data_IF_152902105283
#
_entry.id   IF_152902105283
#
_cell.length_a   1.000
_cell.length_b   1.000
_cell.length_c   1.000
_cell.angle_alpha   90.00
_cell.angle_beta   90.00
_cell.angle_gamma   90.00
#
_symmetry.space_group_name_H-M   'P 1'
#
loop_
_entity.id
_entity.type
_entity.pdbx_description
1 polymer ?
#
# COMPACT_ATOMS: atom_id res chain seq x y z
N UNK A 1 0.71 62.52 52.71
CA UNK A 1 1.80 62.78 52.40
C UNK A 1 2.94 61.55 53.00
N UNK A 2 2.87 60.85 52.09
CA UNK A 2 3.80 59.50 52.49
C UNK A 2 4.43 58.97 51.24
N UNK A 3 5.63 59.14 50.99
CA UNK A 3 6.65 58.02 50.48
C UNK A 3 6.52 56.94 49.76
N UNK A 4 6.82 57.31 48.93
CA UNK A 4 7.01 56.10 47.16
C UNK A 4 8.36 55.30 47.61
N UNK A 5 8.31 54.00 47.55
CA UNK A 5 9.28 53.42 47.66
C UNK A 5 9.42 52.11 46.40
N UNK A 6 10.63 52.08 45.50
CA UNK A 6 10.96 50.91 44.88
C UNK A 6 11.29 49.59 44.85
N UNK A 7 10.47 48.62 44.39
CA UNK A 7 11.08 47.28 44.56
C UNK A 7 10.54 46.23 43.54
N UNK A 8 11.24 45.87 42.40
CA UNK A 8 11.56 44.27 42.09
C UNK A 8 10.13 43.78 40.90
N UNK A 9 9.79 43.27 39.74
CA UNK A 9 10.23 42.74 39.33
C UNK A 9 10.30 41.26 39.31
N UNK A 10 9.54 39.83 40.02
CA UNK A 10 9.87 38.69 38.69
C UNK A 10 8.60 38.27 38.55
N UNK A 11 8.39 37.44 37.82
CA UNK A 11 7.90 36.10 37.54
C UNK A 11 7.33 35.64 36.17
N UNK A 12 8.17 35.69 35.10
CA UNK A 12 7.91 35.00 33.77
C UNK A 12 7.58 33.77 34.47
N UNK A 13 6.57 33.03 33.84
CA UNK A 13 5.60 32.01 34.16
C UNK A 13 6.24 30.84 32.99
N UNK A 14 7.29 29.66 33.34
CA UNK A 14 7.56 29.08 32.05
C UNK A 14 6.42 28.33 31.24
N UNK A 15 6.47 28.28 29.83
CA UNK A 15 5.87 27.77 29.33
C UNK A 15 6.45 26.15 29.00
N UNK A 16 5.32 25.45 29.60
CA UNK A 16 5.21 23.95 29.65
C UNK A 16 5.17 23.53 28.16
N UNK A 17 5.55 22.09 27.98
CA UNK A 17 6.65 22.01 26.43
C UNK A 17 4.71 21.77 25.38
N UNK A 18 5.09 22.68 24.63
CA UNK A 18 4.37 22.45 23.29
C UNK A 18 4.70 20.62 22.53
N UNK A 19 3.64 20.12 22.85
CA UNK A 19 3.42 18.71 22.35
C UNK A 19 3.77 19.11 20.89
N UNK A 20 5.07 18.70 20.37
CA UNK A 20 5.72 18.40 18.92
C UNK A 20 4.10 17.90 18.40
N UNK A 21 3.99 18.41 17.43
CA UNK A 21 2.97 18.31 16.48
C UNK A 21 3.65 17.25 15.36
N UNK A 22 3.85 16.45 15.43
CA UNK A 22 4.42 15.80 14.74
C UNK A 22 3.84 15.31 13.28
N UNK A 23 4.38 15.86 12.63
CA UNK A 23 3.53 16.75 11.45
C UNK A 23 3.65 15.49 10.34
N UNK A 24 2.16 14.97 10.00
CA UNK A 24 2.48 13.76 9.34
C UNK A 24 2.63 13.55 8.00
N UNK A 25 3.18 14.66 7.39
CA UNK A 25 3.97 14.52 6.10
C UNK A 25 5.31 14.92 5.95
N UNK A 26 6.10 13.60 6.61
CA UNK A 26 7.43 13.03 6.94
C UNK A 26 6.63 11.68 5.83
N UNK A 27 6.80 11.81 4.53
CA UNK A 27 6.93 10.88 3.93
C UNK A 27 8.44 11.17 3.38
N UNK A 28 9.33 9.84 4.27
CA UNK A 28 10.70 10.02 3.55
C UNK A 28 10.83 10.43 2.23
N UNK A 29 11.89 11.15 2.84
CA UNK A 29 13.01 11.89 1.29
C UNK A 29 13.66 10.20 0.80
N UNK A 30 13.05 9.72 -0.38
CA UNK A 30 13.63 8.56 -0.57
C UNK A 30 15.13 9.00 -1.20
N UNK A 31 16.01 8.74 0.23
CA UNK A 31 17.12 8.68 -0.73
C UNK A 31 17.47 7.48 -1.69
N UNK A 32 17.81 7.94 -2.94
CA UNK A 32 18.07 7.34 -4.03
C UNK A 32 19.21 6.26 -4.02
N UNK A 33 19.40 6.19 -3.02
CA UNK A 33 20.86 5.04 -2.49
C UNK A 33 20.47 3.60 -1.53
N UNK A 34 18.98 4.37 -0.80
CA UNK A 34 18.84 3.15 0.09
C UNK A 34 17.83 2.10 -0.28
N UNK A 35 18.41 0.78 -0.38
CA UNK A 35 17.58 -0.37 -0.31
C UNK A 35 16.37 0.11 0.17
N UNK A 36 14.92 -0.27 -0.88
CA UNK A 36 14.02 0.06 -0.53
C UNK A 36 13.47 -0.47 0.65
N UNK A 37 13.58 -0.57 1.60
CA UNK A 37 12.32 -1.39 2.81
C UNK A 37 10.64 -1.49 2.00
N UNK A 38 10.24 -2.76 1.69
CA UNK A 38 8.74 -2.44 1.58
C UNK A 38 7.85 -1.70 2.19
N UNK A 39 7.24 -1.48 1.83
CA UNK A 39 6.17 -0.68 2.64
C UNK A 39 5.29 -1.68 3.29
N UNK A 40 4.31 -1.77 4.49
CA UNK A 40 3.74 -2.69 5.10
C UNK A 40 2.75 -3.43 4.71
N UNK A 41 1.99 -3.40 3.52
CA UNK A 41 1.06 -3.97 2.89
C UNK A 41 1.49 -4.67 1.84
N UNK A 42 3.16 -4.86 1.41
CA UNK A 42 3.61 -5.34 0.62
C UNK A 42 4.66 -6.36 1.32
N UNK A 43 4.67 -6.32 2.47
CA UNK A 43 5.80 -6.93 3.58
C UNK A 43 5.77 -8.57 2.82
N UNK A 44 3.87 -8.96 2.41
CA UNK A 44 4.43 -10.46 2.27
C UNK A 44 4.91 -11.08 1.08
N UNK A 45 4.58 -9.81 -0.20
CA UNK A 45 5.06 -10.43 -1.79
C UNK A 45 7.06 -9.94 -1.63
N UNK A 46 6.87 -8.87 -0.30
CA UNK A 46 8.19 -8.92 -1.06
C UNK A 46 9.10 -9.29 0.22
N UNK A 47 9.21 -9.99 1.39
CA UNK A 47 9.68 -11.05 1.68
C UNK A 47 9.50 -12.56 0.83
N UNK A 48 8.89 -12.71 0.17
CA UNK A 48 8.94 -14.03 -1.43
C UNK A 48 10.12 -13.39 -2.49
N UNK A 49 10.03 -12.49 -3.02
CA UNK A 49 11.02 -11.23 -3.57
C UNK A 49 12.42 -11.36 -2.64
N UNK A 50 12.86 -11.23 -1.56
CA UNK A 50 13.76 -10.91 -0.73
C UNK A 50 13.97 -12.37 -0.35
N UNK A 51 13.67 -13.20 0.13
CA UNK A 51 14.40 -14.33 1.07
C UNK A 51 14.88 -15.64 0.12
N UNK A 52 14.89 -16.28 0.59
CA UNK A 52 15.72 -18.05 0.08
C UNK A 52 14.54 -19.09 -0.61
N UNK A 53 14.59 -19.25 -2.30
CA UNK A 53 14.06 -19.91 -2.65
C UNK A 53 12.47 -20.51 -3.24
N UNK A 54 12.14 -19.70 -4.62
CA UNK A 54 10.70 -19.64 -4.61
C UNK A 54 9.97 -21.15 -4.98
N UNK A 55 10.98 -22.10 -5.08
CA UNK A 55 9.95 -23.52 -4.75
C UNK A 55 9.39 -24.15 -3.50
N UNK A 56 9.68 -23.03 -2.81
CA UNK A 56 8.64 -23.71 -1.13
C UNK A 56 7.58 -23.64 -1.26
N UNK A 57 7.15 -22.47 -2.15
CA UNK A 57 5.72 -21.98 -2.55
C UNK A 57 4.50 -22.59 -3.00
N UNK A 58 4.56 -23.69 -4.14
CA UNK A 58 3.77 -23.83 -4.88
C UNK A 58 3.61 -25.50 -4.95
N UNK A 59 2.19 -25.81 -5.77
CA UNK A 59 2.02 -27.56 -5.58
C UNK A 59 2.89 -27.77 -7.31
N UNK A 60 3.06 -28.86 -7.80
CA UNK A 60 4.18 -29.78 -8.28
C UNK A 60 4.24 -29.47 -9.62
N UNK A 61 3.22 -28.87 -10.39
CA UNK A 61 3.35 -29.27 -11.67
C UNK A 61 3.02 -27.61 -12.58
N UNK A 62 2.83 -26.50 -12.11
CA UNK A 62 2.46 -25.18 -12.07
C UNK A 62 4.06 -24.44 -11.51
N UNK A 63 4.52 -25.05 -10.22
CA UNK A 63 5.88 -24.23 -9.94
C UNK A 63 7.28 -24.38 -11.50
N UNK A 64 7.32 -25.49 -12.06
CA UNK A 64 7.75 -25.57 -13.06
C UNK A 64 8.11 -24.53 -14.21
N UNK A 65 6.91 -24.46 -14.64
CA UNK A 65 6.63 -23.47 -15.65
C UNK A 65 6.97 -22.29 -15.72
N UNK A 66 6.60 -21.72 -14.69
CA UNK A 66 6.95 -20.34 -13.92
C UNK A 66 7.73 -19.62 -13.12
N UNK A 67 8.65 -20.81 -12.48
CA UNK A 67 10.03 -20.97 -11.53
C UNK A 67 10.85 -19.92 -12.42
N UNK A 68 11.28 -19.83 -13.92
CA UNK A 68 12.08 -18.94 -14.52
C UNK A 68 11.75 -17.52 -14.91
N UNK A 69 10.46 -17.08 -15.56
CA UNK A 69 9.48 -16.26 -15.54
C UNK A 69 9.67 -15.25 -14.03
N UNK A 70 9.94 -16.08 -13.01
CA UNK A 70 9.77 -15.58 -11.39
C UNK A 70 10.93 -14.97 -11.42
N UNK A 71 12.05 -16.16 -11.43
CA UNK A 71 13.25 -15.55 -10.91
C UNK A 71 13.65 -14.40 -11.81
N UNK A 72 13.51 -14.28 -13.11
CA UNK A 72 13.86 -13.24 -13.94
C UNK A 72 13.44 -12.14 -13.01
N UNK A 73 12.21 -12.12 -13.02
CA UNK A 73 11.13 -10.76 -12.70
C UNK A 73 12.16 -10.47 -10.72
N UNK A 74 11.98 -11.49 -9.97
CA UNK A 74 12.77 -11.08 -8.38
C UNK A 74 14.57 -10.49 -8.63
N UNK A 75 14.96 -10.96 -9.81
CA UNK A 75 16.25 -11.01 -10.06
C UNK A 75 16.59 -9.00 -10.15
N UNK A 76 15.61 -8.56 -11.47
CA UNK A 76 15.59 -7.74 -12.07
C UNK A 76 15.05 -6.47 -10.88
N UNK A 77 13.74 -7.28 -9.85
CA UNK A 77 13.44 -6.64 -8.66
C UNK A 77 14.87 -6.18 -8.04
N UNK A 78 15.38 -7.09 -7.23
CA UNK A 78 16.80 -7.00 -6.21
C UNK A 78 17.70 -6.16 -7.23
N UNK A 79 17.92 -6.13 -7.85
CA UNK A 79 18.96 -5.31 -9.18
C UNK A 79 18.57 -3.59 -8.88
N UNK A 80 16.99 -3.12 -8.61
CA UNK A 80 16.67 -1.83 -8.98
C UNK A 80 16.27 -1.80 -10.20
N UNK A 81 15.96 -3.05 -11.21
CA UNK A 81 15.63 -2.72 -12.69
C UNK A 81 14.47 -2.51 -12.63
N UNK A 82 13.72 -1.38 -12.02
CA UNK A 82 12.11 -1.83 -12.16
C UNK A 82 11.36 -1.77 -12.94
N UNK A 83 11.45 -1.16 -14.43
CA UNK A 83 10.98 -0.65 -15.70
C UNK A 83 11.27 -2.50 -16.04
N UNK A 84 12.49 -2.95 -16.36
CA UNK A 84 12.72 -4.20 -16.56
C UNK A 84 11.61 -5.44 -16.02
N UNK A 85 11.78 -5.41 -14.67
CA UNK A 85 11.31 -5.59 -13.84
C UNK A 85 9.51 -5.74 -14.40
N UNK A 86 8.97 -4.79 -14.55
CA UNK A 86 7.68 -4.53 -14.93
C UNK A 86 6.52 -5.68 -16.38
N UNK A 87 8.02 -4.66 -17.29
CA UNK A 87 7.73 -5.58 -18.41
C UNK A 87 7.75 -6.99 -18.42
N UNK A 88 8.69 -7.83 -17.75
CA UNK A 88 9.12 -9.18 -17.28
C UNK A 88 7.77 -9.82 -17.03
N UNK A 89 7.25 -8.65 -15.67
CA UNK A 89 5.96 -9.17 -15.01
C UNK A 89 4.58 -9.49 -15.72
N UNK A 90 4.51 -8.22 -16.58
CA UNK A 90 3.67 -8.03 -17.74
C UNK A 90 3.44 -9.53 -18.71
N UNK A 91 4.61 -9.44 -19.54
CA UNK A 91 4.76 -10.61 -19.91
C UNK A 91 4.71 -11.85 -19.59
N UNK A 92 4.95 -12.23 -18.40
CA UNK A 92 4.85 -13.81 -17.63
C UNK A 92 3.15 -14.12 -17.31
N UNK A 93 2.87 -12.81 -16.78
CA UNK A 93 1.01 -12.49 -16.35
C UNK A 93 0.07 -12.84 -17.92
N UNK A 94 1.32 -12.52 -18.79
CA UNK A 94 -0.05 -12.84 -20.09
C UNK A 94 0.23 -14.35 -20.50
N UNK A 95 1.24 -14.35 -20.25
CA UNK A 95 1.67 -15.46 -20.92
C UNK A 95 1.12 -17.25 -19.92
N UNK A 96 1.41 -16.81 -19.11
CA UNK A 96 0.93 -18.05 -17.84
C UNK A 96 -0.86 -18.02 -17.92
N UNK A 97 -1.38 -16.66 -18.10
CA UNK A 97 -2.58 -16.59 -18.13
C UNK A 97 -3.34 -16.57 -19.73
N UNK A 98 -2.75 -17.33 -20.11
CA UNK A 98 -3.00 -17.73 -21.68
C UNK A 98 -3.05 -19.69 -21.43
N UNK A 99 -1.97 -20.14 -20.89
CA UNK A 99 -1.38 -21.40 -20.63
C UNK A 99 -2.41 -22.11 -19.54
N UNK A 100 -2.46 -21.52 -18.69
CA UNK A 100 -3.26 -22.03 -17.15
C UNK A 100 -4.60 -21.52 -16.39
N UNK A 101 -4.83 -20.37 -17.15
CA UNK A 101 -5.96 -19.34 -16.62
C UNK A 101 -6.12 -18.34 -15.95
N UNK A 102 -7.04 -17.29 -15.93
CA UNK A 102 -6.16 -16.34 -15.35
C UNK A 102 -6.31 -16.12 -13.63
N UNK A 103 -7.18 -17.60 -13.19
CA UNK A 103 -7.67 -17.46 -12.20
C UNK A 103 -6.56 -18.43 -11.01
N UNK A 104 -5.82 -18.99 -12.18
CA UNK A 104 -4.87 -20.57 -11.39
C UNK A 104 -4.00 -19.41 -10.37
N UNK A 105 -3.56 -20.39 -9.22
CA UNK A 105 -2.80 -19.69 -8.35
C UNK A 105 -1.54 -19.32 -8.56
N UNK A 106 -0.66 -20.05 -9.29
CA UNK A 106 0.39 -19.14 -9.95
C UNK A 106 0.69 -17.73 -10.75
N UNK A 107 -0.98 -17.62 -11.44
CA UNK A 107 -1.12 -16.85 -12.35
C UNK A 107 -1.16 -15.69 -10.83
N UNK A 108 -1.83 -15.97 -9.64
CA UNK A 108 -2.46 -14.87 -9.08
C UNK A 108 -0.70 -14.31 -8.45
N UNK A 109 -0.26 -15.70 -8.10
CA UNK A 109 1.15 -15.46 -7.35
C UNK A 109 1.85 -14.25 -8.10
N UNK A 110 1.98 -14.57 -9.54
CA UNK A 110 2.64 -13.40 -10.73
C UNK A 110 1.87 -12.05 -10.88
N UNK A 111 0.47 -11.62 -10.41
CA UNK A 111 -0.11 -10.69 -10.74
C UNK A 111 -0.04 -10.04 -9.64
N UNK A 112 0.18 -10.54 -8.53
CA UNK A 112 0.85 -9.90 -6.99
C UNK A 112 2.10 -9.06 -6.88
N UNK A 113 2.93 -10.16 -7.57
CA UNK A 113 4.18 -9.26 -8.24
C UNK A 113 4.54 -8.23 -8.73
N UNK A 114 3.40 -8.69 -9.83
CA UNK A 114 3.34 -7.17 -10.83
C UNK A 114 2.74 -6.23 -10.43
N UNK A 115 1.48 -6.27 -9.01
CA UNK A 115 1.17 -4.96 -8.42
C UNK A 115 2.18 -4.56 -7.84
N UNK A 116 3.54 -5.18 -6.84
CA UNK A 116 4.34 -4.65 -6.41
C UNK A 116 5.37 -4.20 -7.17
N UNK A 117 5.75 -4.79 -8.55
CA UNK A 117 6.20 -3.58 -9.51
C UNK A 117 5.64 -2.65 -9.78
N UNK A 118 4.98 -2.38 -9.97
CA UNK A 118 3.83 -1.32 -10.24
C UNK A 118 4.13 0.11 -8.84
N UNK A 119 4.11 -0.32 -7.78
CA UNK A 119 4.16 -0.09 -7.05
C UNK A 119 5.45 0.66 -6.64
N UNK A 120 6.74 0.06 -7.00
CA UNK A 120 8.09 0.39 -7.10
C UNK A 120 8.65 1.09 -8.20
N UNK A 121 7.64 0.89 -9.47
CA UNK A 121 7.77 1.91 -10.83
C UNK A 121 7.19 3.37 -10.48
N UNK A 122 6.48 3.54 -9.27
CA UNK A 122 5.98 4.71 -8.94
C UNK A 122 4.31 4.72 -9.76
N UNK A 123 3.64 3.95 -10.02
CA UNK A 123 2.39 3.86 -10.56
C UNK A 123 1.74 2.70 -9.72
N UNK A 124 1.34 3.88 -8.63
CA UNK A 124 0.17 3.04 -7.51
C UNK A 124 -0.94 3.17 -8.18
N UNK A 125 -1.68 3.80 -9.19
CA UNK A 125 -2.95 3.50 -9.65
C UNK A 125 -3.28 1.82 -10.24
N UNK A 126 -1.62 1.75 -11.17
CA UNK A 126 -1.98 0.43 -11.18
C UNK A 126 -1.38 -0.40 -10.24
N UNK A 127 -1.23 -0.51 -9.10
CA UNK A 127 -0.84 -1.52 -8.35
C UNK A 127 -1.92 -1.21 -7.82
N UNK A 128 -2.58 -0.22 -7.02
CA UNK A 128 -4.29 -0.38 -6.89
C UNK A 128 -4.86 -1.57 -7.53
N UNK A 129 -5.49 -1.25 -8.82
CA UNK A 129 -6.39 -2.15 -9.51
C UNK A 129 -6.15 -3.56 -9.36
N UNK A 130 -4.61 -4.06 -9.52
CA UNK A 130 -4.44 -5.29 -9.99
C UNK A 130 -4.34 -5.83 -8.04
N UNK A 131 -4.26 -4.88 -7.06
CA UNK A 131 -4.05 -5.60 -5.87
C UNK A 131 -6.14 -5.79 -5.04
N UNK A 132 -6.51 -5.12 -5.69
CA UNK A 132 -7.95 -4.70 -5.20
C UNK A 132 -8.83 -5.97 -6.61
N UNK A 133 -8.52 -6.05 -7.26
CA UNK A 133 -9.18 -7.20 -8.12
C UNK A 133 -8.47 -8.53 -7.69
N UNK A 134 -7.44 -8.65 -7.45
CA UNK A 134 -6.97 -10.12 -6.33
C UNK A 134 -7.35 -10.55 -5.06
N UNK A 135 -7.62 -9.49 -4.48
CA UNK A 135 -8.54 -9.66 -3.46
C UNK A 135 -9.54 -9.88 -3.83
N UNK A 136 -10.52 -9.43 -4.59
CA UNK A 136 -11.72 -9.96 -5.09
C UNK A 136 -11.49 -11.17 -5.34
N UNK A 137 -10.90 -11.77 -6.49
CA UNK A 137 -10.53 -13.24 -6.94
C UNK A 137 -10.58 -14.19 -5.51
N UNK A 138 -9.57 -13.70 -4.72
CA UNK A 138 -9.32 -14.53 -2.91
C UNK A 138 -10.55 -14.92 -2.94
N UNK A 139 -11.39 -13.63 -2.55
CA UNK A 139 -12.69 -13.98 -2.03
C UNK A 139 -13.86 -14.40 -2.24
N UNK A 140 -13.71 -14.29 -3.92
CA UNK A 140 -14.64 -15.60 -4.27
C UNK A 140 -14.00 -16.91 -4.30
N UNK A 141 -12.85 -17.01 -3.83
CA UNK A 141 -12.27 -18.90 -3.68
C UNK A 141 -12.28 -19.18 -2.06
N UNK A 142 -12.70 -18.35 -1.59
CA UNK A 142 -12.91 -18.18 0.40
C UNK A 142 -11.59 -18.13 0.61
N UNK A 143 -10.68 -17.52 0.02
CA UNK A 143 -9.03 -17.44 0.54
C UNK A 143 -9.30 -15.93 1.72
N UNK A 144 -9.12 -16.19 2.57
CA UNK A 144 -9.42 -15.13 3.28
C UNK A 144 -8.46 -14.48 3.90
N UNK A 145 -7.30 -15.08 4.12
CA UNK A 145 -5.58 -14.66 4.34
C UNK A 145 -5.52 -13.81 3.03
N UNK A 146 -5.11 -14.54 1.81
CA UNK A 146 -5.24 -13.63 0.54
C UNK A 146 -5.94 -12.40 0.10
N UNK A 147 -6.86 -12.61 0.09
CA UNK A 147 -8.03 -11.76 0.05
C UNK A 147 -7.78 -10.18 0.99
N UNK A 148 -7.71 -10.45 2.04
CA UNK A 148 -6.66 -9.47 3.54
C UNK A 148 -5.51 -9.12 3.15
N UNK A 149 -4.77 -9.78 2.37
CA UNK A 149 -3.35 -9.06 2.06
C UNK A 149 -3.45 -8.49 1.14
N UNK A 150 -3.97 -8.52 0.00
CA UNK A 150 -4.29 -7.86 -1.30
C UNK A 150 -5.12 -6.41 -0.99
N UNK A 151 -6.00 -6.96 0.39
CA UNK A 151 -6.57 -5.48 0.56
C UNK A 151 -5.49 -4.38 1.27
N UNK A 152 -4.09 -4.75 1.98
CA UNK A 152 -3.22 -4.42 2.46
C UNK A 152 -2.70 -3.53 1.26
N UNK A 153 -2.54 -4.58 0.40
CA UNK A 153 -1.16 -3.92 -0.68
C UNK A 153 -2.28 -3.29 -1.37
N UNK A 154 -3.32 -3.12 -1.39
CA UNK A 154 -4.35 -2.08 -2.12
C UNK A 154 -4.47 -0.37 -1.11
N UNK A 155 -4.67 -0.82 -0.54
CA UNK A 155 -4.38 -0.01 0.81
C UNK A 155 -3.33 0.97 0.55
N UNK A 156 -2.04 0.42 0.67
CA UNK A 156 -0.51 0.61 0.69
C UNK A 156 -0.51 1.73 -0.97
N UNK A 157 -0.71 0.79 -1.75
CA UNK A 157 -0.94 1.77 -3.01
C UNK A 157 -2.10 3.03 -2.69
N UNK A 158 -3.24 2.72 -2.56
CA UNK A 158 -3.85 3.80 -2.57
C UNK A 158 -3.43 5.26 -1.53
N UNK A 159 -2.89 4.61 -0.41
CA UNK A 159 -2.11 5.91 0.16
C UNK A 159 -0.72 6.98 -0.85
N UNK A 160 -0.32 6.43 -1.71
CA UNK A 160 0.45 6.92 -2.88
C UNK A 160 -0.34 7.75 -3.83
N UNK A 161 -1.30 7.56 -3.81
CA UNK A 161 -2.14 8.11 -5.04
C UNK A 161 -2.35 9.91 -4.50
N UNK A 162 -2.01 10.97 -5.28
CA UNK A 162 -1.92 11.95 -5.16
C UNK A 162 -3.15 13.25 -5.25
N UNK A 163 -3.12 12.78 -6.41
CA UNK A 163 -4.85 12.98 -6.59
C UNK A 163 -6.11 12.99 -5.80
N UNK A 164 -7.01 14.05 -5.07
CA UNK A 164 -7.50 14.08 -4.30
C UNK A 164 -8.99 13.42 -4.72
N UNK A 165 -9.38 13.59 -5.99
CA UNK A 165 -10.47 13.05 -6.33
C UNK A 165 -10.78 11.72 -6.69
N UNK A 166 -9.41 11.18 -7.35
CA UNK A 166 -8.79 10.13 -8.13
C UNK A 166 -8.82 9.21 -6.88
N UNK A 167 -7.81 9.47 -5.49
CA UNK A 167 -8.19 8.98 -3.91
C UNK A 167 -9.53 8.59 -3.52
N UNK A 168 -10.70 9.45 -3.58
CA UNK A 168 -11.53 9.30 -3.08
C UNK A 168 -12.75 8.28 -4.14
N UNK A 169 -12.41 8.41 -5.50
CA UNK A 169 -12.39 6.87 -6.34
C UNK A 169 -12.27 5.73 -5.39
N UNK A 170 -10.94 5.65 -5.57
CA UNK A 170 -10.12 4.68 -5.25
C UNK A 170 -10.44 3.97 -3.57
N UNK A 171 -10.43 5.31 -2.90
CA UNK A 171 -10.84 5.15 -1.57
C UNK A 171 -11.83 4.18 -1.01
N UNK A 172 -13.46 4.56 -2.26
CA UNK A 172 -14.77 3.82 -1.62
C UNK A 172 -14.90 2.67 -2.34
N UNK A 173 -14.03 2.15 -3.16
CA UNK A 173 -13.76 0.63 -3.64
C UNK A 173 -13.18 -0.08 -2.38
N UNK A 174 -11.97 0.06 -2.34
CA UNK A 174 -11.54 -0.45 -1.15
C UNK A 174 -11.75 -0.19 0.02
N UNK A 175 -12.60 0.60 0.83
CA UNK A 175 -13.30 0.65 2.32
C UNK A 175 -14.36 -0.31 1.80
N UNK A 176 -15.33 -0.06 0.98
CA UNK A 176 -16.14 -1.38 0.44
C UNK A 176 -15.53 -2.62 0.54
N UNK A 177 -14.97 -3.25 -0.34
CA UNK A 177 -14.40 -4.38 0.07
C UNK A 177 -13.62 -4.66 1.19
N UNK A 178 -13.19 -3.98 2.23
CA UNK A 178 -12.41 -4.44 3.15
C UNK A 178 -13.87 -4.20 4.16
N UNK A 179 -14.88 -3.69 4.21
CA UNK A 179 -15.96 -3.47 4.87
C UNK A 179 -16.62 -5.07 4.82
N UNK A 180 -16.78 -5.14 3.94
CA UNK A 180 -17.52 -7.08 3.13
C UNK A 180 -16.77 -8.06 4.08
N UNK A 181 -15.24 -7.97 3.50
CA UNK A 181 -14.50 -8.90 4.04
C UNK A 181 -14.46 -8.06 5.88
N UNK A 182 -14.45 -7.52 6.31
CA UNK A 182 -14.32 -7.70 7.77
C UNK A 182 -15.79 -7.97 8.59
N UNK A 183 -16.95 -7.94 7.84
CA UNK A 183 -17.89 -8.61 8.21
C UNK A 183 -18.33 -9.98 8.53
N UNK A 184 -17.78 -10.53 6.99
CA UNK A 184 -17.25 -12.09 7.04
C UNK A 184 -16.60 -12.71 8.37
N UNK A 185 -15.34 -12.35 9.02
CA UNK A 185 -14.95 -12.55 9.68
C UNK A 185 -13.51 -12.86 9.51
N UNK A 186 -12.38 -13.47 10.26
CA UNK A 186 -11.20 -13.80 9.54
C UNK A 186 -10.32 -12.31 9.83
N UNK A 187 -9.04 -12.68 9.24
CA UNK A 187 -8.00 -11.81 9.61
C UNK A 187 -8.50 -10.17 9.43
N UNK A 188 -9.29 -9.80 8.80
CA UNK A 188 -9.71 -8.34 8.09
C UNK A 188 -10.46 -8.23 8.82
N UNK A 189 -11.38 -8.77 9.80
CA UNK A 189 -12.00 -8.20 11.17
C UNK A 189 -11.20 -8.15 12.54
N UNK A 190 -9.83 -8.80 12.56
CA UNK A 190 -9.21 -9.04 13.53
C UNK A 190 -8.27 -8.07 13.88
N UNK A 191 -8.06 -6.79 12.79
CA UNK A 191 -7.67 -5.63 12.18
C UNK A 191 -8.59 -4.51 12.08
N UNK A 192 -9.42 -4.37 13.10
CA UNK A 192 -10.43 -3.03 12.71
C UNK A 192 -10.12 -1.88 12.33
N UNK A 193 -8.64 -1.99 13.34
CA UNK A 193 -8.23 -0.57 13.30
C UNK A 193 -7.55 0.03 12.79
N UNK A 194 -6.87 -1.01 11.27
CA UNK A 194 -6.46 -0.63 10.10
C UNK A 194 -7.77 0.02 9.02
N UNK A 195 -8.52 -0.67 9.15
CA UNK A 195 -9.82 -0.38 8.34
C UNK A 195 -10.60 1.00 9.01
N UNK A 196 -10.46 1.36 9.97
CA UNK A 196 -11.01 2.63 10.64
C UNK A 196 -10.02 3.32 10.44
N UNK A 197 -8.85 3.78 10.35
CA UNK A 197 -7.60 4.22 9.89
C UNK A 197 -7.71 4.76 8.29
N UNK A 198 -7.93 3.80 7.36
CA UNK A 198 -8.50 3.75 6.06
C UNK A 198 -9.74 4.67 6.09
N UNK A 199 -10.99 4.74 6.99
CA UNK A 199 -11.81 5.72 6.73
C UNK A 199 -12.08 7.00 7.53
N UNK A 200 -10.78 7.42 8.29
CA UNK A 200 -10.51 8.42 8.66
C UNK A 200 -9.29 9.05 7.47
N UNK A 201 -9.04 8.37 6.73
CA UNK A 201 -8.11 9.18 5.74
C UNK A 201 -8.92 9.57 4.37
N UNK A 202 -10.30 8.63 4.28
CA UNK A 202 -11.37 9.13 3.84
C UNK A 202 -11.70 10.41 3.92
N UNK A 203 -11.93 10.37 5.05
CA UNK A 203 -13.04 11.72 5.36
C UNK A 203 -11.66 12.92 5.05
N UNK A 204 -10.68 12.88 5.62
CA UNK A 204 -9.76 14.01 5.53
C UNK A 204 -9.93 14.75 3.59
N UNK A 205 -9.41 12.97 3.02
CA UNK A 205 -9.58 13.27 1.51
C UNK A 205 -10.81 14.22 0.79
N UNK A 206 -11.80 13.47 1.57
CA UNK A 206 -13.61 14.50 1.58
C UNK A 206 -13.03 15.77 1.64
N UNK A 207 -12.66 16.11 2.97
CA UNK A 207 -12.00 18.03 3.33
C UNK A 207 -11.24 18.18 2.35
N UNK A 208 -10.12 17.65 1.79
CA UNK A 208 -9.26 18.20 0.96
C UNK A 208 -9.77 18.77 -0.24
N UNK A 209 -10.49 17.90 -1.27
CA UNK A 209 -11.63 17.71 -2.35
C UNK A 209 -12.44 19.13 -2.03
N UNK A 210 -13.13 18.98 -1.11
CA UNK A 210 -14.34 20.22 -0.87
C UNK A 210 -13.21 21.34 -0.93
N UNK A 211 -12.81 21.89 -0.22
CA UNK A 211 -11.75 22.70 -0.16
C UNK A 211 -11.21 23.68 -1.17
N UNK A 212 -10.50 22.17 -2.27
CA UNK A 212 -9.92 22.69 -3.55
C UNK A 212 -11.27 23.06 -5.05
N UNK A 213 -12.10 22.49 -4.32
CA UNK A 213 -13.56 22.88 -5.71
C UNK A 213 -14.01 24.30 -4.87
N UNK A 214 -13.67 25.10 -3.96
CA UNK A 214 -13.76 26.05 -3.38
C UNK A 214 -12.88 27.38 -3.36
N UNK A 215 -11.81 27.09 -3.98
CA UNK A 215 -10.85 27.57 -3.78
C UNK A 215 -10.87 28.20 -5.54
N UNK A 216 -10.92 29.30 -5.99
CA UNK A 216 -10.63 29.95 -7.86
C UNK A 216 -9.17 29.52 -7.92
N UNK A 217 -9.57 29.41 -9.11
CA UNK A 217 -8.46 28.72 -9.96
C UNK A 217 -8.07 29.79 -11.09
N UNK A 218 -6.86 30.55 -10.69
CA UNK A 218 -6.22 31.48 -10.61
C UNK A 218 -5.25 31.11 -11.77
#
# INVERSE_FOLDING_TARGET
PAVFEPAALPGARPAGPAKALVDPEAYPDLDPDSKPTPPRGFDAVAEAVLGEDPRDAGGPSGVVLLAEPLERVNEAVRAGRIEEAATLASAAVEEASGTLGADHSEVLRLRELSAYVAYLAGDPLHAFRLSLDLAGVHRRAGDAEGAYGNVLSAATAWRAVRDPEQGLGLGRELIGLWTELAAAGGPAAEDADELESARARMARLTERARRQATEPRD
#
